data_IF_784228435493
#
_entry.id   IF_784228435493
#
_cell.length_a   1.000
_cell.length_b   1.000
_cell.length_c   1.000
_cell.angle_alpha   90.00
_cell.angle_beta   90.00
_cell.angle_gamma   90.00
#
_symmetry.space_group_name_H-M   'P 1'
#
loop_
_entity.id
_entity.type
_entity.pdbx_description
1 polymer ?
#
# COMPACT_ATOMS: atom_id res chain seq x y z
N UNK A 1 12.91 -13.87 21.09
CA UNK A 1 12.69 -12.57 19.87
C UNK A 1 11.53 -13.37 18.93
N UNK A 2 9.98 -13.41 19.37
CA UNK A 2 8.92 -13.27 18.49
C UNK A 2 8.16 -12.62 19.22
N UNK A 3 7.95 -11.26 19.26
CA UNK A 3 6.42 -9.98 19.39
C UNK A 3 6.17 -9.67 17.91
N UNK A 4 4.92 -10.44 17.68
CA UNK A 4 4.32 -9.50 16.36
C UNK A 4 3.76 -8.24 17.11
N UNK A 5 3.41 -7.54 16.18
CA UNK A 5 3.46 -6.03 16.53
C UNK A 5 2.31 -5.43 15.64
N UNK A 6 1.41 -4.54 15.68
CA UNK A 6 0.61 -4.00 15.18
C UNK A 6 0.90 -3.45 13.99
N UNK A 7 0.30 -3.24 12.58
CA UNK A 7 0.84 -3.11 11.36
C UNK A 7 -0.29 -2.10 10.86
N UNK A 8 -0.51 -0.46 11.15
CA UNK A 8 -1.11 0.20 10.39
C UNK A 8 -1.03 -0.11 8.79
N UNK A 9 -1.89 -0.71 8.14
CA UNK A 9 -1.24 -1.20 6.60
C UNK A 9 -2.03 0.29 5.68
N UNK A 10 -1.47 1.13 5.02
CA UNK A 10 -2.20 1.69 3.92
C UNK A 10 -2.04 1.86 2.89
N UNK A 11 -3.12 2.31 1.78
CA UNK A 11 -3.55 2.20 0.29
C UNK A 11 -3.63 3.33 0.35
N UNK A 12 -2.61 3.82 -0.82
CA UNK A 12 -3.20 5.14 -1.91
C UNK A 12 -3.65 4.91 -2.34
N UNK A 13 -4.49 6.18 -3.34
CA UNK A 13 -5.23 5.91 -4.03
C UNK A 13 -6.86 5.50 -4.20
N UNK A 14 -6.88 4.84 -3.19
CA UNK A 14 -8.13 4.01 -2.69
C UNK A 14 -8.77 3.88 -1.53
N UNK A 15 -9.96 3.55 -1.03
CA UNK A 15 -10.65 3.43 -0.17
C UNK A 15 -10.97 1.88 -0.08
N UNK A 16 -10.90 0.90 0.91
CA UNK A 16 -11.11 0.00 0.57
C UNK A 16 -12.23 -0.68 2.05
N UNK A 17 -12.70 -1.80 1.74
CA UNK A 17 -13.55 -2.46 3.16
C UNK A 17 -13.17 -3.47 3.29
N UNK A 18 -12.81 -3.62 4.46
CA UNK A 18 -12.47 -4.19 5.37
C UNK A 18 -13.37 -5.54 5.80
N UNK A 19 -13.46 -6.28 5.16
CA UNK A 19 -14.56 -7.47 5.02
C UNK A 19 -14.05 -8.59 6.60
N UNK A 20 -13.13 -9.10 6.91
CA UNK A 20 -12.45 -9.95 7.63
C UNK A 20 -11.42 -9.11 8.46
N UNK A 21 -11.26 -9.67 9.58
CA UNK A 21 -10.11 -9.81 11.06
C UNK A 21 -9.91 -10.33 11.98
N UNK A 22 -8.65 -10.93 12.34
CA UNK A 22 -8.29 -12.40 13.16
C UNK A 22 -6.81 -12.30 13.69
N UNK A 23 -6.92 -13.03 14.91
CA UNK A 23 -5.54 -13.55 15.32
C UNK A 23 -5.44 -14.83 15.18
N UNK A 24 -3.97 -15.08 15.07
CA UNK A 24 -3.37 -16.72 14.39
C UNK A 24 -3.06 -16.07 12.72
N UNK A 25 -2.80 -17.32 12.53
CA UNK A 25 -2.39 -17.46 10.84
C UNK A 25 -3.98 -17.57 9.95
N UNK A 26 -3.92 -16.44 9.31
CA UNK A 26 -5.40 -16.65 8.33
C UNK A 26 -5.27 -18.36 7.62
N UNK A 27 -6.61 -18.52 7.46
CA UNK A 27 -7.38 -20.00 6.81
C UNK A 27 -7.83 -19.42 5.76
N UNK A 28 -7.72 -19.84 4.56
CA UNK A 28 -8.10 -19.08 3.14
C UNK A 28 -9.80 -20.34 3.13
N UNK A 29 -9.85 -21.49 3.97
CA UNK A 29 -10.97 -22.12 3.41
C UNK A 29 -11.79 -21.32 4.64
N UNK A 30 -11.87 -21.63 5.90
CA UNK A 30 -12.86 -21.26 6.96
C UNK A 30 -12.39 -19.65 7.12
N UNK A 31 -12.12 -19.08 7.58
CA UNK A 31 -11.70 -17.45 7.66
C UNK A 31 -12.77 -16.68 6.64
N UNK A 32 -12.77 -17.13 5.03
CA UNK A 32 -13.64 -16.26 4.26
C UNK A 32 -15.38 -16.65 4.65
N UNK A 33 -15.77 -17.54 5.01
CA UNK A 33 -16.96 -17.75 5.49
C UNK A 33 -17.42 -16.63 6.33
N UNK A 34 -16.68 -16.22 6.90
CA UNK A 34 -17.08 -15.64 8.14
C UNK A 34 -16.85 -13.97 7.46
N UNK A 35 -16.64 -13.32 6.33
CA UNK A 35 -16.86 -12.20 5.73
C UNK A 35 -18.09 -11.23 5.91
N UNK A 36 -17.74 -10.17 6.49
CA UNK A 36 -19.15 -9.22 5.98
C UNK A 36 -18.72 -8.58 4.59
N UNK A 37 -19.84 -8.89 3.82
CA UNK A 37 -19.92 -8.49 2.31
C UNK A 37 -21.28 -7.91 2.13
N UNK A 38 -21.98 -7.45 3.75
CA UNK A 38 -23.35 -6.59 3.47
C UNK A 38 -23.09 -5.29 3.60
N UNK A 39 -22.77 -4.50 4.71
CA UNK A 39 -22.09 -3.16 5.39
C UNK A 39 -20.63 -2.98 5.67
N UNK A 40 -19.61 -4.05 5.41
CA UNK A 40 -17.92 -3.50 5.81
C UNK A 40 -17.64 -2.15 5.77
N UNK A 41 -17.36 -2.12 7.08
CA UNK A 41 -16.31 -0.98 7.29
C UNK A 41 -15.44 -0.27 5.79
N UNK A 42 -15.25 0.96 5.63
CA UNK A 42 -14.38 1.68 4.80
C UNK A 42 -13.52 1.89 5.49
N UNK A 43 -12.47 2.00 5.18
CA UNK A 43 -11.16 2.71 5.53
C UNK A 43 -10.20 3.04 4.53
N UNK A 44 -9.06 3.78 4.50
CA UNK A 44 -7.79 3.76 3.82
C UNK A 44 -6.14 3.28 4.47
N UNK A 45 -6.83 3.43 6.28
CA UNK A 45 -5.67 2.78 6.84
C UNK A 45 -6.45 1.81 7.66
N UNK A 46 -5.50 0.35 7.72
CA UNK A 46 -6.00 -0.29 9.09
C UNK A 46 -5.36 -1.00 9.67
N UNK A 47 -5.18 -1.15 11.29
CA UNK A 47 -4.06 -2.10 11.81
C UNK A 47 -4.38 -3.48 11.94
N UNK A 48 -3.43 -4.02 11.55
CA UNK A 48 -3.38 -5.44 11.97
C UNK A 48 -3.13 -6.14 13.00
N UNK A 49 -4.17 -6.59 13.65
CA UNK A 49 -3.77 -6.90 15.20
C UNK A 49 -2.45 -8.11 15.08
N UNK A 50 -1.66 -7.64 15.96
CA UNK A 50 -0.29 -8.79 16.49
C UNK A 50 -0.60 -10.27 16.19
N UNK A 51 0.36 -10.80 15.51
CA UNK A 51 0.45 -11.90 15.62
C UNK A 51 -1.14 -12.50 14.85
N UNK A 52 -1.84 -11.88 13.71
CA UNK A 52 -2.96 -12.20 13.23
C UNK A 52 -3.36 -11.11 12.03
N UNK A 53 -4.50 -11.41 11.10
CA UNK A 53 -4.48 -11.09 9.61
C UNK A 53 -5.77 -9.95 9.68
N UNK A 54 -5.90 -9.30 8.73
CA UNK A 54 -7.19 -8.75 8.09
C UNK A 54 -7.22 -9.08 6.34
N UNK A 55 -8.65 -8.72 5.98
CA UNK A 55 -8.79 -8.85 4.59
C UNK A 55 -9.61 -7.86 3.84
N UNK A 56 -8.94 -6.96 3.14
CA UNK A 56 -9.67 -5.70 2.60
C UNK A 56 -10.11 -6.31 0.89
N UNK A 57 -10.89 -5.39 0.65
CA UNK A 57 -11.63 -5.76 -0.58
C UNK A 57 -11.75 -4.43 -1.31
N UNK A 58 -10.96 -3.96 -2.57
CA UNK A 58 -11.08 -2.65 -3.20
C UNK A 58 -11.19 -2.74 -4.62
N UNK A 59 -11.98 -2.01 -5.34
CA UNK A 59 -11.91 -2.36 -6.78
C UNK A 59 -10.78 -0.92 -7.34
N UNK A 60 -9.82 -2.01 -8.06
CA UNK A 60 -9.10 -1.33 -9.26
C UNK A 60 -9.49 -0.37 -9.96
N UNK A 61 -10.31 0.56 -9.94
CA UNK A 61 -11.10 1.53 -10.51
C UNK A 61 -10.23 2.96 -10.98
N UNK A 62 -9.06 3.23 -10.81
CA UNK A 62 -8.39 4.05 -10.27
C UNK A 62 -7.45 3.85 -10.80
N UNK A 63 -6.53 4.19 -12.39
CA UNK A 63 -5.58 4.29 -12.80
C UNK A 63 -4.11 4.48 -12.66
N UNK A 64 -3.02 4.05 -12.62
CA UNK A 64 -2.01 4.75 -11.60
C UNK A 64 -1.22 3.60 -10.98
N UNK A 65 0.01 4.69 -10.59
CA UNK A 65 0.71 3.82 -9.50
C UNK A 65 0.87 4.43 -7.96
N UNK A 66 -0.06 2.94 -6.77
CA UNK A 66 -0.49 3.68 -5.78
C UNK A 66 0.61 2.83 -5.05
N UNK A 67 0.64 3.33 -3.92
CA UNK A 67 1.96 2.97 -2.80
C UNK A 67 1.08 2.07 -1.71
N UNK A 68 1.36 1.08 -1.18
CA UNK A 68 0.79 0.29 -0.06
C UNK A 68 1.89 0.39 1.18
N UNK A 69 1.68 0.46 1.79
CA UNK A 69 2.73 0.21 3.34
C UNK A 69 2.25 0.25 4.50
N UNK A 70 3.33 0.01 5.37
CA UNK A 70 3.18 0.31 6.75
C UNK A 70 3.53 1.92 7.04
N UNK A 71 2.39 2.24 7.75
CA UNK A 71 2.33 3.88 8.07
C UNK A 71 2.99 4.33 9.41
N UNK A 72 4.19 3.37 10.05
CA UNK A 72 4.98 3.54 10.77
C UNK A 72 6.17 4.06 9.88
N UNK A 73 6.60 5.56 9.72
CA UNK A 73 7.83 5.49 8.66
C UNK A 73 9.30 4.33 8.98
N UNK A 74 9.37 3.80 10.44
CA UNK A 74 10.53 3.12 10.48
C UNK A 74 10.21 1.65 9.46
N UNK A 75 9.25 1.05 10.02
CA UNK A 75 8.58 -0.22 8.88
C UNK A 75 8.17 0.07 7.59
N UNK A 76 8.11 1.74 7.12
CA UNK A 76 8.51 1.96 5.60
C UNK A 76 9.66 1.98 5.18
N UNK A 77 10.52 2.72 5.71
CA UNK A 77 11.81 2.64 5.57
C UNK A 77 12.57 1.57 5.34
N UNK A 78 11.92 0.86 6.24
CA UNK A 78 12.85 -0.51 6.09
C UNK A 78 12.04 -1.70 5.20
N UNK A 79 11.20 -0.91 4.36
CA UNK A 79 10.75 -1.90 3.29
C UNK A 79 9.28 -2.67 3.21
N UNK A 80 8.77 -2.25 4.21
CA UNK A 80 7.62 -2.90 4.70
C UNK A 80 6.65 -2.27 3.63
N UNK A 81 6.27 -2.23 2.33
CA UNK A 81 5.92 -1.68 1.54
C UNK A 81 5.79 -2.41 0.25
N UNK A 82 4.64 -2.05 -0.57
CA UNK A 82 4.39 -2.51 -2.05
C UNK A 82 4.10 -1.70 -3.04
N UNK A 83 3.68 -1.78 -4.48
CA UNK A 83 2.74 -0.81 -4.89
C UNK A 83 2.07 -1.46 -6.04
N UNK A 84 0.64 -1.11 -6.61
CA UNK A 84 -0.38 -1.66 -7.35
C UNK A 84 0.08 -0.67 -8.59
N UNK A 85 0.26 -1.54 -9.22
CA UNK A 85 0.23 -0.75 -10.73
C UNK A 85 -1.14 -1.00 -11.39
N UNK A 86 -1.46 -0.09 -11.27
CA UNK A 86 -3.55 -0.31 -12.01
C UNK A 86 -3.50 0.37 -13.38
N UNK A 87 -3.64 -0.53 -14.29
CA UNK A 87 -3.63 -0.39 -15.91
C UNK A 87 -4.43 0.60 -16.13
N UNK A 88 -4.54 1.11 -17.68
CA UNK A 88 -5.80 2.03 -18.19
C UNK A 88 -6.92 1.02 -18.49
N UNK A 89 -7.99 1.48 -18.15
CA UNK A 89 -9.10 1.11 -18.81
C UNK A 89 -9.57 1.44 -20.58
N UNK A 90 -10.87 1.28 -20.58
CA UNK A 90 -11.16 1.56 -21.91
C UNK A 90 -11.27 2.68 -22.58
N UNK A 91 -11.85 3.72 -21.53
CA UNK A 91 -12.34 5.37 -21.88
C UNK A 91 -11.37 6.07 -21.74
N UNK A 92 -11.17 7.22 -22.06
CA UNK A 92 -10.88 8.31 -21.86
C UNK A 92 -10.53 8.78 -20.25
N UNK A 93 -11.27 8.51 -19.54
CA UNK A 93 -11.10 8.74 -17.79
C UNK A 93 -10.63 7.47 -17.13
N UNK A 94 -10.94 6.92 -17.47
CA UNK A 94 -10.36 5.51 -17.03
C UNK A 94 -8.94 5.20 -17.91
N UNK A 95 -8.22 6.49 -17.60
CA UNK A 95 -6.60 6.55 -17.99
C UNK A 95 -5.99 7.23 -17.47
N UNK A 96 -4.65 7.22 -16.83
CA UNK A 96 -3.82 7.90 -16.29
C UNK A 96 -3.34 8.90 -16.90
N UNK A 97 -3.71 10.11 -16.14
CA UNK A 97 -3.22 11.35 -16.59
C UNK A 97 -1.67 11.42 -16.86
N UNK A 98 -0.91 12.06 -18.51
CA UNK A 98 -0.13 12.39 -18.28
C UNK A 98 0.99 13.48 -17.25
N UNK A 99 2.11 13.31 -17.34
CA UNK A 99 3.24 13.70 -16.34
C UNK A 99 2.98 14.99 -16.42
N UNK A 100 2.54 15.86 -15.00
CA UNK A 100 2.91 17.43 -15.24
C UNK A 100 4.21 17.94 -15.66
N UNK A 101 4.06 19.11 -16.49
CA UNK A 101 5.60 19.70 -17.33
C UNK A 101 6.31 19.72 -16.06
N UNK A 102 6.45 20.12 -14.70
CA UNK A 102 6.94 20.42 -13.62
C UNK A 102 7.53 19.49 -12.88
N UNK A 103 7.69 18.11 -13.42
CA UNK A 103 7.74 17.03 -12.28
C UNK A 103 9.43 16.61 -12.55
N UNK A 104 9.80 16.96 -11.01
CA UNK A 104 10.76 16.93 -11.32
C UNK A 104 11.52 15.31 -11.83
N UNK A 105 13.30 15.84 -12.61
CA UNK A 105 13.68 15.01 -13.11
C UNK A 105 14.08 13.94 -12.14
N UNK A 106 14.14 12.49 -13.10
CA UNK A 106 15.05 11.23 -12.16
C UNK A 106 16.16 11.64 -12.38
N UNK A 107 16.95 11.91 -11.54
CA UNK A 107 18.97 11.77 -11.67
C UNK A 107 19.22 12.51 -10.95
N UNK A 108 20.75 12.90 -10.98
CA UNK A 108 21.84 13.99 -9.93
C UNK A 108 21.17 15.43 -10.32
N UNK A 109 20.52 15.74 -11.21
CA UNK A 109 20.20 16.83 -12.00
C UNK A 109 18.81 17.93 -10.98
N UNK A 110 18.07 16.92 -10.15
CA UNK A 110 17.35 17.33 -9.41
C UNK A 110 18.25 18.13 -8.55
N UNK A 111 17.22 19.68 -8.01
CA UNK A 111 18.34 20.62 -7.00
C UNK A 111 18.17 19.87 -5.34
N UNK A 112 17.89 18.43 -5.00
CA UNK A 112 17.22 17.36 -4.25
C UNK A 112 18.61 16.28 -4.32
N UNK A 113 19.17 16.15 -5.08
CA UNK A 113 20.29 15.45 -5.24
C UNK A 113 20.92 15.17 -4.84
N UNK A 114 21.79 14.10 -3.63
CA UNK A 114 22.58 13.92 -3.07
C UNK A 114 23.76 13.50 -3.72
N UNK A 115 25.01 14.40 -3.15
CA UNK A 115 26.45 14.80 -4.18
C UNK A 115 26.17 13.31 -4.18
N UNK A 116 27.83 12.50 -5.33
CA UNK A 116 28.05 11.52 -5.25
C UNK A 116 28.54 11.50 -4.18
N UNK A 117 29.03 11.49 -3.61
CA UNK A 117 30.32 11.28 -2.45
C UNK A 117 29.37 10.34 -1.22
N UNK A 118 28.00 10.40 -1.39
CA UNK A 118 27.10 9.74 0.04
C UNK A 118 26.71 8.24 -0.84
N UNK A 119 26.58 8.16 -1.86
CA UNK A 119 26.31 7.08 -2.40
C UNK A 119 27.90 5.56 -2.42
N UNK A 120 28.60 6.30 -1.93
CA UNK A 120 29.73 5.23 -1.77
C UNK A 120 30.33 4.45 -0.20
N UNK A 121 29.18 4.44 0.82
CA UNK A 121 29.37 3.84 1.90
C UNK A 121 28.07 3.19 2.54
N UNK A 122 28.19 1.77 1.53
CA UNK A 122 27.30 0.74 2.17
C UNK A 122 27.70 -0.18 1.24
N UNK A 123 28.52 -1.01 0.79
CA UNK A 123 28.75 -2.46 0.85
C UNK A 123 29.53 -3.05 1.75
#
# INVERSE_FOLDING_TARGET
>A
MNSGENHPMHLHGFRFYVVGMGVGVFNNETDPLNYNLYDPPEANTIPIPKDGWATIRFRASNPGVWYMHCHFDRHMTWGMDTVFIVKNGKTAEARMKDPPAYMPPCGSDSLYGTPRSFLQREA
#
